data_IF_814887725988
#
_entry.id   IF_814887725988
#
_cell.length_a   1.000
_cell.length_b   1.000
_cell.length_c   1.000
_cell.angle_alpha   90.00
_cell.angle_beta   90.00
_cell.angle_gamma   90.00
#
_symmetry.space_group_name_H-M   'P 1'
#
loop_
_entity.id
_entity.type
_entity.pdbx_description
1 polymer ?
#
# COMPACT_ATOMS: atom_id res chain seq x y z
N UNK A 1 13.38 -16.88 -11.19
CA UNK A 1 12.36 -17.55 -9.86
C UNK A 1 11.59 -16.68 -9.65
N UNK A 2 10.60 -15.91 -9.73
CA UNK A 2 9.67 -14.72 -9.96
C UNK A 2 8.06 -14.96 -9.43
N UNK A 3 7.89 -15.03 -8.09
CA UNK A 3 6.92 -15.49 -7.46
C UNK A 3 6.21 -13.77 -7.95
N UNK A 4 5.37 -13.50 -8.58
CA UNK A 4 4.87 -12.54 -9.04
C UNK A 4 3.11 -12.77 -8.11
N UNK A 5 3.56 -12.11 -7.25
CA UNK A 5 1.99 -12.06 -6.51
C UNK A 5 1.11 -10.80 -6.97
N UNK A 6 0.32 -11.07 -7.45
CA UNK A 6 -0.55 -10.08 -8.16
C UNK A 6 -1.17 -9.04 -7.23
N UNK A 7 -1.78 -9.56 -6.18
CA UNK A 7 -1.90 -8.65 -5.08
C UNK A 7 -1.66 -8.76 -3.79
N UNK A 8 -0.54 -7.93 -3.06
CA UNK A 8 -0.81 -8.31 -2.24
C UNK A 8 -1.17 -7.10 -0.60
N UNK A 9 -1.38 -7.09 0.93
CA UNK A 9 -2.24 -6.01 1.48
C UNK A 9 -1.44 -6.24 2.39
N UNK A 10 -1.12 -4.69 3.06
CA UNK A 10 -0.21 -4.47 3.97
C UNK A 10 -0.98 -2.87 5.00
N UNK A 11 -0.95 -3.87 6.08
CA UNK A 11 -1.50 -3.16 7.56
C UNK A 11 -0.40 -1.95 7.32
N UNK A 12 -1.06 -0.37 7.22
CA UNK A 12 -0.74 0.99 7.58
C UNK A 12 -1.04 1.47 8.71
N UNK A 13 -0.01 2.10 9.59
CA UNK A 13 -0.17 2.84 10.61
C UNK A 13 0.16 4.10 10.01
N UNK A 14 -0.37 5.37 10.93
CA UNK A 14 0.12 6.87 10.01
C UNK A 14 1.57 6.99 10.87
N UNK A 15 1.87 6.53 11.99
CA UNK A 15 3.09 7.71 12.65
C UNK A 15 4.23 7.82 12.68
N UNK A 16 4.47 8.76 11.86
CA UNK A 16 6.10 8.85 11.63
C UNK A 16 6.89 8.78 12.97
N UNK A 17 7.69 7.21 12.11
CA UNK A 17 8.10 6.45 13.60
C UNK A 17 7.82 5.22 12.88
N UNK A 18 8.24 4.07 14.22
CA UNK A 18 7.85 2.59 14.64
C UNK A 18 6.87 2.49 15.41
N UNK A 19 5.84 1.86 14.91
CA UNK A 19 4.73 1.05 15.95
C UNK A 19 5.34 -0.60 15.62
N UNK A 20 4.68 -0.94 17.25
CA UNK A 20 5.19 -1.95 18.00
C UNK A 20 4.39 -3.19 16.41
N UNK A 21 3.44 -3.25 16.12
CA UNK A 21 2.54 -4.16 15.62
C UNK A 21 1.92 -3.84 14.18
N UNK A 22 3.00 -2.39 13.73
CA UNK A 22 2.15 -2.15 12.64
C UNK A 22 3.26 -1.27 11.40
N UNK A 23 2.90 -1.73 9.94
CA UNK A 23 4.19 -0.97 9.73
C UNK A 23 3.80 0.38 9.57
N UNK A 24 4.49 1.48 9.44
CA UNK A 24 4.25 2.84 9.05
C UNK A 24 4.50 3.12 7.52
N UNK A 25 4.02 4.43 7.59
CA UNK A 25 4.04 4.91 6.10
C UNK A 25 5.51 4.43 5.16
N UNK A 26 6.58 5.12 5.71
CA UNK A 26 7.60 4.86 4.46
C UNK A 26 8.50 3.29 4.65
N UNK A 27 7.88 2.35 5.72
CA UNK A 27 8.18 1.18 6.46
C UNK A 27 7.23 0.14 5.28
N UNK A 28 6.22 0.44 5.34
CA UNK A 28 5.28 -0.02 4.08
C UNK A 28 5.68 0.22 2.59
N UNK A 29 5.99 1.50 2.45
CA UNK A 29 6.42 1.40 1.02
C UNK A 29 8.05 1.19 1.04
N UNK A 30 8.56 1.00 1.58
CA UNK A 30 9.98 0.03 1.61
C UNK A 30 9.94 -1.55 1.69
N UNK A 31 8.75 -1.86 2.00
CA UNK A 31 8.49 -3.16 2.01
C UNK A 31 7.79 -3.73 0.79
N UNK A 32 6.86 -2.84 -0.05
CA UNK A 32 6.49 -2.77 -1.30
C UNK A 32 7.33 -2.76 -2.60
N UNK A 33 8.33 -1.95 -2.29
CA UNK A 33 10.10 -1.37 -3.30
C UNK A 33 10.81 -3.18 -3.09
N UNK A 34 10.48 -3.72 -1.86
CA UNK A 34 11.28 -4.67 -1.68
C UNK A 34 10.72 -5.87 -2.27
N UNK A 35 9.37 -6.40 -2.04
CA UNK A 35 8.73 -7.43 -2.83
C UNK A 35 8.00 -7.39 -3.94
N UNK A 36 8.21 -5.79 -4.69
CA UNK A 36 8.16 -5.68 -6.20
C UNK A 36 6.74 -6.73 -6.68
N UNK A 37 5.28 -6.09 -5.71
CA UNK A 37 4.10 -7.12 -6.63
C UNK A 37 3.71 -6.52 -7.34
N UNK A 38 2.79 -6.70 -7.98
CA UNK A 38 2.06 -5.94 -9.32
C UNK A 38 1.03 -5.20 -9.04
N UNK A 39 0.37 -4.95 -7.53
CA UNK A 39 -0.26 -4.28 -7.14
C UNK A 39 -0.49 -4.33 -5.83
N UNK A 40 -0.15 -3.40 -4.57
CA UNK A 40 -0.33 -2.90 -3.55
C UNK A 40 -1.83 -2.46 -3.06
N UNK A 41 -2.82 -2.75 -1.91
CA UNK A 41 -4.07 -2.01 -1.31
C UNK A 41 -3.46 -2.18 0.36
N UNK A 42 -3.32 -0.98 0.45
CA UNK A 42 -2.96 -0.10 2.17
C UNK A 42 -4.28 -0.52 2.69
N UNK A 43 -4.21 -1.05 3.89
CA UNK A 43 -5.70 -1.25 4.88
C UNK A 43 -5.55 -1.06 5.98
N UNK A 44 -6.07 -0.29 7.21
CA UNK A 44 -5.62 -0.18 8.33
C UNK A 44 -5.67 0.86 8.11
N UNK A 45 -5.93 1.89 7.63
CA UNK A 45 -5.94 3.35 7.56
C UNK A 45 -6.84 3.90 9.02
N UNK A 46 -6.41 4.78 9.65
CA UNK A 46 -6.26 6.06 10.82
C UNK A 46 -7.23 6.89 10.32
N UNK A 47 -8.01 7.63 11.42
CA UNK A 47 -8.94 8.53 10.94
C UNK A 47 -8.35 9.93 10.92
N UNK A 48 -7.11 10.23 10.64
CA UNK A 48 -6.45 11.54 9.83
C UNK A 48 -5.66 11.20 9.02
N UNK A 49 -5.91 9.67 8.60
CA UNK A 49 -5.37 9.85 7.23
C UNK A 49 -6.34 10.42 5.97
N UNK A 50 -6.39 11.16 4.93
CA UNK A 50 -7.21 11.57 4.00
C UNK A 50 -7.29 10.24 2.48
N UNK A 51 -8.33 9.41 2.66
CA UNK A 51 -8.36 8.57 1.24
C UNK A 51 -7.78 9.38 0.43
N UNK A 52 -8.81 10.59 -0.24
CA UNK A 52 -8.46 11.04 -1.51
C UNK A 52 -6.75 11.61 -1.37
N UNK A 53 -6.49 12.12 -0.64
CA UNK A 53 -4.97 13.40 -0.59
C UNK A 53 -3.65 12.32 -0.67
N UNK A 54 -4.26 11.18 0.34
CA UNK A 54 -3.34 9.93 0.05
C UNK A 54 -2.95 9.31 -0.95
N UNK A 55 -3.75 9.18 -1.74
CA UNK A 55 -4.10 8.44 -3.17
C UNK A 55 -3.55 9.27 -4.33
N UNK A 56 -3.80 10.21 -3.78
CA UNK A 56 -2.87 11.56 -5.41
C UNK A 56 -1.39 11.06 -4.47
N UNK A 57 -1.02 11.23 -3.06
CA UNK A 57 0.56 11.18 -3.30
C UNK A 57 0.86 9.79 -3.64
N UNK A 58 0.44 8.43 -3.12
CA UNK A 58 0.42 7.30 -3.67
C UNK A 58 0.35 6.93 -5.16
N UNK A 59 -0.60 7.80 -6.07
CA UNK A 59 -0.56 7.66 -7.76
C UNK A 59 1.02 8.26 -8.06
N UNK A 60 1.78 9.51 -7.33
CA UNK A 60 2.85 9.96 -7.88
C UNK A 60 3.77 8.96 -7.53
N UNK A 61 3.98 8.69 -6.24
CA UNK A 61 4.32 7.69 -5.74
C UNK A 61 4.85 6.34 -7.12
N UNK A 62 3.76 5.61 -6.89
CA UNK A 62 3.13 4.29 -8.28
C UNK A 62 4.04 4.76 -9.16
N UNK A 63 3.71 5.81 -9.79
CA UNK A 63 4.13 6.43 -11.29
C UNK A 63 5.85 6.86 -11.54
N UNK A 64 6.22 6.66 -9.93
CA UNK A 64 8.34 6.60 -9.78
C UNK A 64 8.69 5.34 -9.66
N UNK A 65 7.76 4.52 -9.38
CA UNK A 65 8.10 3.42 -9.00
C UNK A 65 7.71 1.83 -9.82
N UNK A 66 6.86 2.36 -10.83
CA UNK A 66 6.46 1.70 -11.29
C UNK A 66 5.38 0.35 -10.80
N UNK A 67 5.02 0.79 -9.49
CA UNK A 67 4.20 -0.23 -8.73
C UNK A 67 2.70 0.38 -8.72
N UNK A 68 1.21 -0.03 -9.04
CA UNK A 68 0.31 0.51 -8.68
C UNK A 68 0.20 0.10 -7.20
N UNK A 69 -0.15 0.88 -5.99
CA UNK A 69 -0.28 1.29 -4.76
C UNK A 69 -1.33 2.13 -4.65
N UNK A 70 -2.32 1.61 -3.87
CA UNK A 70 -3.39 2.66 -3.34
C UNK A 70 -3.94 2.59 -2.43
N UNK A 71 -4.62 3.02 -1.21
CA UNK A 71 -5.46 2.52 -0.26
C UNK A 71 -6.85 1.92 -0.37
N UNK A 72 -6.78 1.19 0.26
CA UNK A 72 -8.43 0.43 0.22
C UNK A 72 -9.36 0.62 0.94
N UNK A 73 -10.69 0.97 0.19
CA UNK A 73 -11.79 1.34 1.10
C UNK A 73 -12.60 0.32 1.49
N UNK A 74 -13.73 0.20 2.50
CA UNK A 74 -14.46 -0.81 2.86
C UNK A 74 -15.64 -0.80 1.87
N UNK A 75 -15.44 -2.10 1.33
CA UNK A 75 -16.72 -2.76 0.09
C UNK A 75 -15.48 -2.75 -0.98
N UNK A 76 -14.51 -2.12 -1.11
CA UNK A 76 -13.36 -3.07 -2.40
C UNK A 76 -13.42 -4.03 -2.93
N UNK A 77 -14.15 -4.16 -4.22
CA UNK A 77 -13.51 -5.47 -4.48
C UNK A 77 -12.69 -5.73 -5.70
N UNK A 78 -11.88 -6.52 -5.73
CA UNK A 78 -10.29 -6.70 -6.92
C UNK A 78 -11.35 -7.96 -7.31
N UNK A 79 -11.04 -7.84 -8.48
CA UNK A 79 -10.89 -9.50 -9.65
C UNK A 79 -9.89 -9.56 -10.25
N UNK A 80 -9.42 -10.58 -9.94
CA UNK A 80 -8.17 -11.04 -9.64
C UNK A 80 -7.51 -12.46 -10.78
N UNK A 81 -7.51 -12.19 -12.06
CA UNK A 81 -7.17 -13.19 -12.67
C UNK A 81 -5.72 -13.77 -12.47
N UNK A 82 -5.94 -15.90 -11.90
CA UNK A 82 -4.97 -15.93 -11.22
C UNK A 82 -4.43 -17.10 -12.11
#
# INVERSE_FOLDING_TARGET
>A
MHWSWALTFFSLCEQTGSHNVHLCWDQTLDAIKRICPKKALLIGLTHEMDHHKDNQTLEEWSRREGIDVQLARDGLRVYIDL
#
